data_IF_660497920508
#
_entry.id   IF_660497920508
#
_cell.length_a   1.000
_cell.length_b   1.000
_cell.length_c   1.000
_cell.angle_alpha   90.00
_cell.angle_beta   90.00
_cell.angle_gamma   90.00
#
_symmetry.space_group_name_H-M   'P 1'
#
loop_
_entity.id
_entity.type
_entity.pdbx_description
1 polymer ?
#
# COMPACT_ATOMS: atom_id res chain seq x y z
N UNK A 1 -8.35 -29.51 25.14
CA UNK A 1 -8.41 -29.47 23.79
C UNK A 1 -7.77 -28.50 23.26
N UNK A 2 -6.57 -28.83 22.34
CA UNK A 2 -6.01 -27.30 21.84
C UNK A 2 -6.93 -27.09 19.95
N UNK A 3 -7.62 -25.78 19.89
CA UNK A 3 -8.86 -25.66 18.69
C UNK A 3 -7.66 -25.40 17.91
N UNK A 4 -6.96 -26.30 17.06
CA UNK A 4 -6.15 -25.92 15.47
C UNK A 4 -6.84 -25.34 15.09
N UNK A 5 -6.06 -23.92 14.43
CA UNK A 5 -6.89 -22.91 13.90
C UNK A 5 -7.34 -23.82 12.17
N UNK A 6 -8.23 -23.94 11.59
CA UNK A 6 -8.29 -24.56 10.30
C UNK A 6 -7.88 -23.07 9.46
N UNK A 7 -6.57 -23.57 9.13
CA UNK A 7 -6.13 -22.71 7.72
C UNK A 7 -6.70 -23.46 7.05
N UNK A 8 -7.88 -22.12 6.09
CA UNK A 8 -8.32 -22.73 4.55
C UNK A 8 -7.39 -22.83 3.63
N UNK A 9 -7.06 -24.18 3.38
CA UNK A 9 -6.54 -24.68 2.11
C UNK A 9 -6.66 -24.74 0.75
N UNK A 10 -7.95 -23.97 0.61
CA UNK A 10 -8.51 -24.18 -0.66
C UNK A 10 -8.61 -22.55 -1.51
N UNK A 11 -7.82 -21.82 -1.20
CA UNK A 11 -7.24 -20.42 -1.73
C UNK A 11 -6.49 -20.71 -2.75
N UNK A 12 -6.67 -20.69 -4.25
CA UNK A 12 -5.05 -19.76 -4.79
C UNK A 12 -4.69 -19.42 -4.29
N UNK A 13 -4.67 -18.25 -3.62
CA UNK A 13 -3.98 -17.28 -3.50
C UNK A 13 -3.06 -17.31 -2.57
N UNK A 14 -1.82 -17.19 -2.71
CA UNK A 14 -0.78 -17.66 -1.41
C UNK A 14 -0.40 -16.50 -0.73
N UNK A 15 0.02 -16.96 0.72
CA UNK A 15 0.81 -15.66 1.60
C UNK A 15 1.31 -14.49 0.95
N UNK A 16 1.69 -13.80 1.16
CA UNK A 16 2.23 -12.56 1.10
C UNK A 16 3.61 -13.00 1.24
N UNK A 17 3.73 -13.58 2.56
CA UNK A 17 5.00 -14.34 3.18
C UNK A 17 5.78 -15.20 2.52
N UNK A 18 4.91 -16.02 1.53
CA UNK A 18 5.45 -17.52 0.69
C UNK A 18 6.03 -16.52 -0.28
N UNK A 19 5.12 -15.53 -0.95
CA UNK A 19 5.81 -14.84 -1.92
C UNK A 19 6.73 -13.73 -2.01
N UNK A 20 7.22 -13.68 -0.74
CA UNK A 20 8.41 -13.10 -0.35
C UNK A 20 10.09 -13.80 -0.39
N UNK A 21 9.26 -15.22 0.01
CA UNK A 21 10.22 -16.12 0.42
C UNK A 21 10.33 -17.24 -1.25
N UNK A 22 9.32 -16.84 -2.00
CA UNK A 22 9.75 -17.32 -3.29
C UNK A 22 11.03 -16.37 -4.21
N UNK A 23 11.01 -14.90 -3.86
CA UNK A 23 11.56 -14.03 -4.18
C UNK A 23 12.89 -14.13 -3.84
N UNK A 24 12.91 -14.26 -2.83
CA UNK A 24 13.92 -14.29 -2.02
C UNK A 24 15.05 -15.69 -2.66
N UNK A 25 14.22 -16.39 -2.86
CA UNK A 25 15.44 -17.42 -3.50
C UNK A 25 14.87 -17.50 -5.40
N UNK A 26 14.93 -16.30 -5.48
CA UNK A 26 14.90 -16.20 -7.01
C UNK A 26 13.70 -17.18 -8.23
N UNK A 27 12.86 -17.61 -7.62
CA UNK A 27 11.55 -18.13 -7.75
C UNK A 27 10.88 -17.01 -8.56
N UNK A 28 10.23 -17.24 -9.60
CA UNK A 28 9.09 -16.27 -10.63
C UNK A 28 7.85 -16.71 -9.36
N UNK A 29 7.06 -15.52 -9.86
CA UNK A 29 5.66 -15.69 -8.51
C UNK A 29 4.84 -14.96 -9.67
N UNK A 30 3.52 -15.14 -9.66
CA UNK A 30 2.33 -13.99 -10.62
C UNK A 30 2.19 -13.29 -9.26
N UNK A 31 1.81 -11.89 -9.23
CA UNK A 31 1.09 -11.01 -8.90
C UNK A 31 -0.30 -10.31 -10.01
N UNK A 32 -1.49 -10.26 -9.06
CA UNK A 32 -2.60 -9.70 -9.85
C UNK A 32 -3.17 -8.58 -9.02
N UNK A 33 -3.67 -7.83 -9.79
CA UNK A 33 -4.29 -6.19 -9.48
C UNK A 33 -5.86 -6.78 -9.04
N UNK A 34 -6.36 -4.89 -8.66
CA UNK A 34 -7.65 -5.58 -8.66
C UNK A 34 -8.58 -5.81 -9.69
N UNK A 35 -10.12 -6.08 -9.57
CA UNK A 35 -10.95 -6.43 -10.78
C UNK A 35 -11.40 -4.98 -11.41
N UNK A 36 -11.32 -4.10 -10.57
CA UNK A 36 -11.30 -2.88 -11.44
C UNK A 36 -10.65 -1.70 -11.39
N UNK A 37 -9.26 -2.55 -11.59
CA UNK A 37 -7.76 -1.98 -12.19
C UNK A 37 -7.57 -2.45 -13.38
N UNK A 38 -6.84 -3.22 -13.67
CA UNK A 38 -6.65 -3.65 -15.23
C UNK A 38 -6.75 -5.43 -15.24
N UNK A 39 -6.88 -5.66 -14.08
CA UNK A 39 -7.83 -7.27 -13.58
C UNK A 39 -6.61 -8.48 -14.51
N UNK A 40 -5.38 -8.36 -14.40
CA UNK A 40 -4.24 -9.08 -15.23
C UNK A 40 -3.27 -9.88 -14.16
N UNK A 41 -2.69 -10.42 -14.15
CA UNK A 41 -1.77 -10.82 -14.09
C UNK A 41 -0.34 -11.12 -14.46
N UNK A 42 0.80 -10.71 -13.60
CA UNK A 42 1.82 -10.30 -14.13
C UNK A 42 3.07 -11.45 -13.24
N UNK A 43 3.85 -12.23 -14.10
CA UNK A 43 4.92 -12.76 -13.70
C UNK A 43 6.11 -11.68 -13.71
N UNK A 44 6.28 -11.81 -11.91
CA UNK A 44 7.42 -11.19 -11.70
C UNK A 44 8.27 -12.09 -11.38
N UNK A 45 9.93 -11.69 -11.31
CA UNK A 45 11.37 -11.98 -10.98
C UNK A 45 12.21 -11.01 -10.35
N UNK A 46 12.68 -11.21 -9.37
CA UNK A 46 13.63 -9.99 -8.64
C UNK A 46 14.48 -9.98 -9.63
N UNK A 47 14.92 -8.25 -10.22
CA UNK A 47 16.19 -8.29 -11.21
C UNK A 47 17.41 -8.97 -11.24
N UNK A 48 18.20 -9.41 -10.15
CA UNK A 48 19.44 -9.75 -9.89
C UNK A 48 19.03 -11.47 -10.68
N UNK A 49 17.77 -12.13 -9.88
CA UNK A 49 17.78 -13.09 -10.68
C UNK A 49 17.15 -13.72 -11.88
N UNK A 50 17.05 -12.34 -12.51
CA UNK A 50 16.95 -12.73 -13.64
C UNK A 50 17.54 -13.14 -14.96
N UNK A 51 17.72 -14.33 -15.58
CA UNK A 51 18.75 -15.40 -16.28
C UNK A 51 17.55 -15.11 -17.62
N UNK A 52 18.57 -15.76 -18.74
CA UNK A 52 17.91 -16.31 -19.66
C UNK A 52 16.80 -16.84 -19.97
N UNK A 53 16.77 -17.96 -19.15
CA UNK A 53 15.90 -19.60 -19.17
C UNK A 53 14.54 -18.54 -18.77
N UNK A 54 14.61 -17.31 -17.90
CA UNK A 54 13.74 -16.80 -17.04
C UNK A 54 12.85 -15.81 -17.99
N UNK A 55 13.71 -15.10 -18.72
CA UNK A 55 13.37 -14.14 -19.94
C UNK A 55 12.67 -15.03 -21.03
N UNK A 56 13.10 -16.02 -21.41
CA UNK A 56 12.64 -16.91 -22.49
C UNK A 56 11.38 -17.52 -22.06
N UNK A 57 11.14 -17.96 -20.22
CA UNK A 57 10.02 -18.29 -19.79
C UNK A 57 8.89 -17.08 -19.88
N UNK A 58 9.34 -16.33 -20.04
CA UNK A 58 8.02 -14.77 -19.47
C UNK A 58 7.83 -14.60 -21.41
N UNK A 59 8.92 -14.37 -22.24
CA UNK A 59 8.49 -14.14 -23.37
C UNK A 59 8.01 -15.45 -24.35
N UNK A 60 7.81 -16.65 -23.90
CA UNK A 60 7.29 -18.12 -24.14
C UNK A 60 6.02 -18.17 -24.32
N UNK A 61 5.61 -18.19 -22.76
CA UNK A 61 4.43 -18.11 -21.96
C UNK A 61 3.70 -17.46 -21.51
N UNK A 62 4.11 -16.39 -20.79
CA UNK A 62 3.05 -14.48 -20.45
C UNK A 62 3.62 -14.22 -21.78
N UNK A 63 4.16 -14.01 -22.79
CA UNK A 63 4.24 -12.83 -24.08
C UNK A 63 4.03 -11.57 -23.87
N UNK A 64 3.63 -11.42 -22.33
CA UNK A 64 3.22 -9.80 -22.17
C UNK A 64 4.40 -8.65 -22.50
N UNK A 65 4.40 -7.63 -22.30
CA UNK A 65 6.16 -6.91 -22.13
C UNK A 65 6.93 -7.22 -21.33
N UNK A 66 8.16 -7.55 -21.60
CA UNK A 66 9.10 -7.69 -20.52
C UNK A 66 9.58 -6.45 -19.98
N UNK A 67 9.63 -5.70 -18.88
CA UNK A 67 9.39 -4.59 -18.43
C UNK A 67 10.58 -4.18 -17.35
N UNK A 68 11.33 -3.51 -16.83
CA UNK A 68 11.83 -3.48 -15.87
C UNK A 68 11.68 -2.74 -14.84
N UNK A 69 10.85 -2.85 -13.91
CA UNK A 69 10.70 -2.43 -12.59
C UNK A 69 11.55 -1.84 -11.87
N UNK A 70 11.45 -0.66 -11.51
CA UNK A 70 13.06 0.33 -11.02
C UNK A 70 12.49 1.12 -9.94
N UNK A 71 13.45 1.58 -8.47
CA UNK A 71 13.26 2.67 -8.05
C UNK A 71 13.39 4.27 -8.86
N UNK A 72 12.65 5.01 -8.16
CA UNK A 72 12.96 6.41 -8.55
C UNK A 72 14.35 6.83 -8.30
N UNK A 73 15.01 6.37 -7.20
CA UNK A 73 16.19 6.42 -7.38
C UNK A 73 17.45 5.84 -7.94
N UNK A 74 17.25 4.71 -8.14
CA UNK A 74 17.70 3.78 -9.44
C UNK A 74 17.78 4.45 -10.83
N UNK A 75 16.79 5.37 -11.71
CA UNK A 75 16.28 5.60 -12.30
C UNK A 75 17.08 6.79 -12.52
N UNK A 76 17.05 7.81 -11.69
CA UNK A 76 17.77 8.92 -11.48
C UNK A 76 19.37 8.76 -11.84
N UNK A 77 19.87 7.90 -10.84
CA UNK A 77 21.82 7.15 -11.14
C UNK A 77 21.68 7.05 -12.61
N UNK A 78 21.09 6.01 -13.34
CA UNK A 78 20.93 5.96 -14.87
C UNK A 78 20.70 7.15 -15.46
N UNK A 79 20.40 8.08 -15.09
CA UNK A 79 19.59 9.27 -15.81
C UNK A 79 18.38 9.23 -16.95
N UNK A 80 17.95 7.97 -16.39
CA UNK A 80 16.37 7.51 -17.55
C UNK A 80 15.29 8.47 -17.46
N UNK A 81 14.92 9.34 -18.64
CA UNK A 81 14.39 10.54 -18.60
C UNK A 81 12.57 9.74 -18.89
N UNK A 82 11.67 10.44 -18.78
CA UNK A 82 10.54 9.56 -18.99
C UNK A 82 10.64 9.48 -20.41
N UNK A 83 9.66 8.32 -20.92
CA UNK A 83 9.44 7.93 -22.72
C UNK A 83 8.92 9.21 -23.48
N UNK A 84 7.76 9.76 -22.83
CA UNK A 84 6.82 10.86 -22.58
C UNK A 84 7.02 12.01 -22.08
N UNK A 85 7.00 12.86 -22.88
CA UNK A 85 6.77 14.44 -22.44
C UNK A 85 5.30 14.36 -21.60
N UNK A 86 4.32 14.63 -22.05
CA UNK A 86 3.12 14.48 -21.18
C UNK A 86 2.82 12.65 -21.46
N UNK A 87 2.59 12.14 -20.04
CA UNK A 87 1.97 10.93 -20.07
C UNK A 87 0.41 11.11 -19.96
N UNK A 88 -0.31 10.54 -21.07
CA UNK A 88 -1.61 10.67 -21.08
C UNK A 88 -2.52 9.44 -21.00
N UNK A 89 -2.00 8.64 -20.55
CA UNK A 89 -2.14 7.18 -20.51
C UNK A 89 -3.25 7.14 -19.06
N UNK A 90 -4.07 6.40 -19.19
CA UNK A 90 -4.82 6.53 -18.13
C UNK A 90 -4.48 6.27 -16.53
N UNK A 91 -3.41 5.19 -16.53
CA UNK A 91 -3.13 4.60 -15.26
C UNK A 91 -1.79 5.32 -14.76
N UNK A 92 -1.39 5.92 -15.77
CA UNK A 92 0.15 6.84 -15.34
C UNK A 92 0.64 6.33 -15.14
N UNK A 93 1.42 4.92 -16.26
CA UNK A 93 2.04 4.04 -16.24
C UNK A 93 3.49 4.22 -16.42
N UNK A 94 4.38 4.80 -15.09
CA UNK A 94 5.94 5.82 -15.41
C UNK A 94 6.77 4.80 -16.47
N UNK A 95 6.37 4.82 -17.88
CA UNK A 95 7.67 4.33 -18.55
C UNK A 95 8.90 5.43 -18.86
N UNK A 96 10.19 4.83 -18.79
CA UNK A 96 11.28 5.81 -19.19
C UNK A 96 11.46 5.33 -20.93
N UNK A 97 12.20 5.79 -21.53
CA UNK A 97 13.07 5.02 -22.33
C UNK A 97 13.21 3.85 -22.61
N UNK A 98 13.23 3.13 -23.52
CA UNK A 98 14.08 2.12 -23.31
C UNK A 98 15.72 1.84 -23.10
N UNK A 99 15.93 0.79 -23.05
CA UNK A 99 17.39 0.71 -22.29
C UNK A 99 18.14 -0.73 -22.77
N UNK A 100 19.39 -0.73 -23.66
CA UNK A 100 20.35 -1.79 -23.85
C UNK A 100 21.56 -2.00 -22.80
N UNK A 101 22.37 -2.79 -22.33
CA UNK A 101 23.22 -2.61 -21.97
C UNK A 101 24.72 -2.20 -23.23
N UNK A 102 25.25 -1.76 -22.89
CA UNK A 102 26.13 -1.15 -23.73
C UNK A 102 27.79 -2.16 -24.08
N UNK A 103 27.50 -3.81 -23.42
CA UNK A 103 28.60 -4.26 -23.83
C UNK A 103 27.73 -5.39 -23.22
N UNK A 104 28.19 -6.57 -24.08
CA UNK A 104 28.29 -7.97 -23.15
C UNK A 104 26.48 -8.23 -24.16
N UNK A 105 26.34 -7.54 -25.13
CA UNK A 105 24.77 -8.05 -26.03
C UNK A 105 25.67 -7.83 -27.65
N UNK A 106 24.75 -8.30 -28.53
CA UNK A 106 24.49 -8.24 -29.69
C UNK A 106 23.47 -7.17 -30.34
N UNK A 107 22.70 -8.46 -30.64
CA UNK A 107 21.18 -7.37 -30.97
C UNK A 107 20.09 -6.88 -30.18
N UNK A 108 20.52 -7.29 -28.63
CA UNK A 108 20.09 -7.08 -27.77
C UNK A 108 18.43 -7.91 -27.50
N UNK A 109 18.13 -8.43 -28.33
CA UNK A 109 16.42 -9.12 -28.67
C UNK A 109 16.71 -10.00 -27.92
N UNK A 110 18.09 -10.96 -28.13
CA UNK A 110 17.68 -12.34 -27.04
C UNK A 110 16.91 -12.28 -26.07
N UNK A 111 16.76 -13.93 -25.26
CA UNK A 111 16.58 -13.35 -24.52
C UNK A 111 18.11 -13.60 -22.93
N UNK A 112 18.84 -14.08 -23.75
CA UNK A 112 20.71 -13.67 -23.00
C UNK A 112 20.96 -12.60 -22.82
N UNK A 113 20.73 -11.50 -24.23
CA UNK A 113 20.73 -9.92 -24.07
C UNK A 113 20.01 -9.19 -22.67
N UNK A 114 18.48 -9.49 -23.14
CA UNK A 114 17.86 -9.20 -22.26
C UNK A 114 18.00 -9.43 -20.96
N UNK A 115 18.47 -10.08 -20.87
CA UNK A 115 18.54 -10.61 -19.51
C UNK A 115 20.09 -9.73 -18.54
N UNK A 116 21.00 -9.85 -19.71
CA UNK A 116 22.16 -8.83 -19.13
C UNK A 116 21.82 -7.36 -19.34
N UNK A 117 21.21 -6.58 -20.13
CA UNK A 117 20.41 -5.60 -19.81
C UNK A 117 19.87 -5.00 -18.75
N UNK A 118 19.00 -6.05 -17.83
CA UNK A 118 18.19 -6.00 -16.83
C UNK A 118 19.23 -6.22 -15.59
N UNK A 119 20.29 -7.42 -15.32
CA UNK A 119 21.48 -7.27 -14.74
C UNK A 119 22.56 -5.91 -14.54
N UNK A 120 22.54 -5.34 -15.84
CA UNK A 120 23.36 -4.14 -15.63
C UNK A 120 22.58 -3.21 -15.27
N UNK A 121 21.38 -2.71 -15.26
CA UNK A 121 20.62 -2.13 -15.22
C UNK A 121 20.67 -1.89 -13.87
N UNK A 122 19.83 -2.99 -12.88
CA UNK A 122 19.85 -3.53 -11.49
C UNK A 122 21.11 -3.23 -10.95
N UNK A 123 21.90 -3.44 -10.88
CA UNK A 123 23.48 -3.46 -10.09
C UNK A 123 23.99 -2.20 -9.77
N UNK A 124 23.59 -1.51 -8.55
CA UNK A 124 24.49 -0.41 -7.73
C UNK A 124 25.74 -0.07 -7.93
N UNK A 125 26.73 -0.77 -8.89
CA UNK A 125 27.79 -0.39 -9.37
C UNK A 125 27.90 0.42 -10.68
N UNK A 126 26.88 0.31 -11.31
CA UNK A 126 26.16 0.38 -12.19
C UNK A 126 26.15 1.72 -12.70
N UNK A 127 26.14 2.77 -13.79
CA UNK A 127 26.10 4.05 -14.22
C UNK A 127 25.27 3.80 -15.26
N UNK A 128 24.75 5.15 -15.58
CA UNK A 128 24.29 5.75 -16.57
C UNK A 128 25.26 5.24 -18.11
N UNK A 129 26.68 5.11 -18.17
CA UNK A 129 27.75 5.00 -19.13
C UNK A 129 28.08 3.43 -19.76
N UNK A 130 27.02 2.85 -18.72
CA UNK A 130 27.02 1.18 -18.88
C UNK A 130 25.77 0.63 -20.03
N UNK A 131 25.14 1.59 -19.86
CA UNK A 131 23.68 1.23 -20.95
C UNK A 131 23.51 2.61 -22.04
N UNK A 132 22.96 1.74 -22.81
CA UNK A 132 22.19 2.89 -24.28
C UNK A 132 20.91 2.95 -24.48
N UNK A 133 20.58 4.10 -25.40
CA UNK A 133 19.02 4.12 -25.76
C UNK A 133 19.17 4.48 -27.22
N UNK A 134 18.15 4.22 -27.85
CA UNK A 134 17.05 2.79 -27.58
C UNK A 134 17.40 1.48 -27.47
N UNK A 135 16.95 0.41 -26.70
CA UNK A 135 17.36 -0.77 -26.78
C UNK A 135 16.16 -1.79 -26.48
N UNK A 136 15.89 -2.66 -26.02
CA UNK A 136 14.66 -3.62 -25.87
C UNK A 136 14.31 -4.01 -24.31
N UNK A 137 14.71 -3.51 -23.24
CA UNK A 137 14.32 -3.58 -22.34
C UNK A 137 13.57 -2.08 -21.87
N UNK A 138 12.12 -2.51 -21.23
CA UNK A 138 11.50 -1.10 -20.77
C UNK A 138 10.88 -0.64 -19.19
N UNK A 139 12.27 0.77 -18.89
CA UNK A 139 12.25 0.56 -17.52
C UNK A 139 10.97 1.28 -17.04
N UNK A 140 10.20 1.03 -16.02
CA UNK A 140 9.34 1.31 -15.09
C UNK A 140 9.47 2.01 -14.17
N UNK A 141 9.26 3.49 -13.63
CA UNK A 141 9.57 3.92 -12.52
C UNK A 141 8.43 3.44 -11.19
N UNK A 142 9.11 2.96 -10.26
CA UNK A 142 7.63 2.53 -9.31
C UNK A 142 7.77 4.02 -7.94
N UNK A 143 6.57 4.05 -8.05
CA UNK A 143 6.67 5.51 -7.07
C UNK A 143 7.17 5.43 -5.68
N UNK A 144 8.04 6.23 -4.89
CA UNK A 144 8.07 6.84 -3.80
C UNK A 144 6.70 6.07 -2.93
N UNK A 145 6.97 5.16 -1.94
CA UNK A 145 6.43 4.25 -1.04
C UNK A 145 5.53 3.76 -1.67
N UNK A 146 5.80 2.85 -2.81
CA UNK A 146 5.39 1.93 -3.68
C UNK A 146 3.38 1.67 -3.50
N UNK A 147 3.43 0.40 -3.53
CA UNK A 147 2.29 -0.57 -3.51
C UNK A 147 1.07 0.47 -1.87
N UNK A 148 1.43 1.49 -1.10
CA UNK A 148 1.19 1.80 -0.36
C UNK A 148 0.58 3.45 -0.85
N UNK A 149 1.25 3.87 -2.21
CA UNK A 149 0.85 4.57 -2.88
C UNK A 149 0.32 5.06 -4.16
N UNK A 150 0.85 3.91 -5.04
CA UNK A 150 -0.19 3.61 -6.30
C UNK A 150 -0.25 1.73 -6.10
N UNK A 151 -1.29 1.12 -6.53
CA UNK A 151 -1.40 -0.14 -6.14
C UNK A 151 -0.81 -0.69 -8.19
N UNK A 152 -0.25 -0.48 -8.28
CA UNK A 152 0.02 -1.01 -9.58
C UNK A 152 1.74 -2.69 -9.80
N UNK A 153 1.62 -3.44 -10.50
CA UNK A 153 2.57 -4.34 -10.91
C UNK A 153 4.00 -3.53 -10.64
N UNK A 154 4.28 -2.85 -11.29
CA UNK A 154 5.42 -2.14 -11.12
C UNK A 154 5.98 -1.89 -9.44
N UNK A 155 5.12 -0.97 -8.77
CA UNK A 155 5.79 -0.70 -7.27
C UNK A 155 5.54 -2.10 -6.32
N UNK A 156 4.56 -3.19 -6.97
CA UNK A 156 4.45 -4.49 -5.96
C UNK A 156 6.16 -5.23 -6.34
N UNK A 157 6.20 -4.79 -7.95
CA UNK A 157 7.78 -5.93 -7.98
C UNK A 157 8.46 -5.29 -7.13
N UNK A 158 9.01 -4.04 -7.31
CA UNK A 158 10.13 -3.15 -6.42
C UNK A 158 9.88 -3.34 -4.72
N UNK A 159 8.55 -3.56 -4.30
CA UNK A 159 8.32 -3.76 -2.68
C UNK A 159 8.82 -5.48 -1.98
N UNK A 160 8.34 -5.99 -2.67
CA UNK A 160 8.73 -7.88 -2.72
C UNK A 160 9.72 -7.93 -3.02
N UNK A 161 10.84 -7.49 -3.50
CA UNK A 161 12.25 -7.23 -4.34
C UNK A 161 12.84 -6.77 -2.68
N UNK A 162 12.17 -5.48 -2.37
CA UNK A 162 12.46 -4.95 -1.19
C UNK A 162 12.33 -5.74 0.31
N UNK A 163 11.48 -6.23 0.31
CA UNK A 163 11.01 -6.81 1.59
C UNK A 163 11.63 -8.65 1.86
N UNK A 164 11.94 -8.70 0.37
CA UNK A 164 12.95 -10.35 0.42
C UNK A 164 14.53 -10.11 0.86
N UNK A 165 14.84 -8.75 1.15
CA UNK A 165 16.25 -8.24 0.79
C UNK A 165 17.26 -8.38 -0.24
N UNK A 166 16.65 -8.01 -1.24
CA UNK A 166 17.02 -7.68 -2.40
C UNK A 166 17.40 -6.71 -3.17
N UNK A 167 18.20 -6.76 -4.14
CA UNK A 167 18.50 -5.11 -5.23
C UNK A 167 16.58 -4.68 -5.13
N UNK A 168 15.68 -3.48 -4.84
CA UNK A 168 14.61 -3.28 -5.14
C UNK A 168 13.94 -2.70 -6.48
N UNK A 169 14.35 -3.91 -7.55
CA UNK A 169 14.03 -4.01 -8.86
C UNK A 169 13.62 -5.09 -9.58
N UNK A 170 12.38 -5.57 -10.17
CA UNK A 170 11.86 -6.45 -10.35
C UNK A 170 11.68 -6.20 -12.13
N UNK A 171 11.60 -8.16 -12.69
CA UNK A 171 11.15 -8.06 -14.31
C UNK A 171 9.74 -8.23 -14.05
N UNK A 172 8.80 -7.79 -14.94
CA UNK A 172 7.42 -7.40 -15.07
C UNK A 172 7.16 -7.92 -16.55
N UNK A 173 6.06 -9.20 -16.70
CA UNK A 173 5.48 -9.53 -18.17
C UNK A 173 4.41 -9.73 -17.71
N UNK A 174 3.00 -9.33 -18.13
CA UNK A 174 1.63 -9.94 -18.41
C UNK A 174 1.52 -10.89 -19.09
N UNK A 175 0.59 -12.03 -18.85
CA UNK A 175 0.38 -13.07 -19.21
C UNK A 175 -0.79 -12.81 -19.73
N UNK A 176 -0.49 -13.07 -21.44
CA UNK A 176 -1.71 -12.68 -22.85
C UNK A 176 -2.25 -14.63 -22.61
N UNK A 177 -3.13 -14.95 -22.85
CA UNK A 177 -3.59 -16.24 -23.24
C UNK A 177 -3.24 -16.84 -25.33
N UNK A 178 -3.45 -17.82 -25.56
CA UNK A 178 -3.48 -18.15 -26.72
C UNK A 178 -3.85 -17.29 -27.81
N UNK A 179 -5.35 -16.94 -27.39
CA UNK A 179 -5.87 -16.32 -28.18
C UNK A 179 -5.88 -14.39 -28.24
N UNK A 180 -4.72 -13.83 -27.59
CA UNK A 180 -4.33 -13.10 -27.53
C UNK A 180 -4.82 -12.08 -26.82
N UNK A 181 -5.84 -12.53 -25.87
CA UNK A 181 -6.70 -11.51 -24.78
C UNK A 181 -5.73 -11.61 -23.48
N UNK A 182 -6.13 -11.15 -22.74
CA UNK A 182 -5.40 -10.96 -21.01
C UNK A 182 -6.49 -12.24 -20.19
N UNK A 183 -5.35 -12.91 -19.64
CA UNK A 183 -5.21 -14.15 -18.71
C UNK A 183 -6.04 -13.31 -17.44
N UNK A 184 -7.42 -14.02 -17.17
CA UNK A 184 -8.21 -13.54 -15.94
C UNK A 184 -7.48 -15.14 -14.53
N UNK A 185 -8.30 -14.51 -13.46
CA UNK A 185 -7.99 -15.05 -12.38
C UNK A 185 -8.00 -16.92 -12.42
N UNK A 186 -9.21 -17.48 -13.02
CA UNK A 186 -9.38 -18.63 -13.71
C UNK A 186 -8.23 -19.22 -14.41
N UNK A 187 -7.93 -18.58 -15.10
CA UNK A 187 -6.71 -18.79 -16.31
C UNK A 187 -5.14 -18.94 -15.89
N UNK A 188 -5.13 -17.83 -14.95
CA UNK A 188 -3.62 -17.92 -14.21
C UNK A 188 -3.87 -18.55 -13.46
N UNK A 189 -4.43 -18.96 -12.47
CA UNK A 189 -4.85 -20.32 -11.74
C UNK A 189 -4.44 -21.67 -12.28
N UNK A 190 -4.90 -21.94 -13.57
CA UNK A 190 -4.42 -22.98 -14.64
C UNK A 190 -2.76 -22.74 -14.71
N UNK A 191 -2.63 -21.49 -15.25
CA UNK A 191 -1.02 -20.97 -15.92
C UNK A 191 -0.07 -21.48 -14.63
N UNK A 192 -0.48 -20.88 -13.45
CA UNK A 192 0.48 -21.16 -12.37
C UNK A 192 0.79 -22.67 -11.95
N UNK A 193 -0.70 -23.74 -11.61
CA UNK A 193 -0.34 -24.52 -11.50
C UNK A 193 0.51 -25.74 -12.45
N UNK A 194 0.34 -25.44 -13.90
CA UNK A 194 1.14 -25.78 -15.28
C UNK A 194 2.67 -25.47 -14.50
N UNK A 195 2.81 -24.57 -14.46
CA UNK A 195 4.30 -23.88 -14.48
C UNK A 195 4.66 -23.71 -13.07
N UNK A 196 4.01 -24.54 -11.64
CA UNK A 196 4.25 -24.31 -10.26
C UNK A 196 5.10 -22.80 -9.70
N UNK A 197 3.83 -22.31 -10.39
CA UNK A 197 4.43 -20.93 -9.97
C UNK A 197 3.03 -20.52 -8.42
N UNK A 198 3.69 -19.90 -7.72
CA UNK A 198 2.58 -18.98 -6.44
C UNK A 198 2.12 -17.92 -7.39
N UNK A 199 0.53 -17.82 -6.72
CA UNK A 199 -0.16 -16.14 -6.87
C UNK A 199 -0.33 -15.58 -5.79
N UNK A 200 0.02 -14.31 -5.53
CA UNK A 200 -0.02 -12.97 -4.78
C UNK A 200 -1.11 -12.09 -5.43
N UNK A 201 -1.92 -11.56 -4.53
CA UNK A 201 -2.47 -10.14 -5.00
C UNK A 201 -1.90 -8.95 -4.32
N UNK A 202 -2.17 -7.84 -4.71
CA UNK A 202 -1.44 -6.70 -4.82
C UNK A 202 -2.31 -5.92 -3.83
N UNK A 203 -3.47 -6.70 -3.29
CA UNK A 203 -4.45 -5.92 -2.38
C UNK A 203 -3.93 -6.51 -0.83
N UNK A 204 -3.40 -8.06 -0.75
CA UNK A 204 -2.61 -8.60 0.25
C UNK A 204 -1.56 -8.07 0.58
N UNK A 205 -0.80 -7.78 -0.75
CA UNK A 205 0.44 -7.34 -0.51
C UNK A 205 0.36 -5.89 0.67
N UNK A 206 -0.56 -4.98 -0.35
CA UNK A 206 -0.91 -3.94 0.68
C UNK A 206 -1.64 -3.81 2.13
N UNK A 207 -2.09 -4.99 2.44
CA UNK A 207 -2.47 -5.13 4.04
C UNK A 207 -1.22 -6.11 4.67
N UNK A 208 -0.47 -6.32 4.22
CA UNK A 208 0.56 -7.14 4.91
C UNK A 208 1.64 -5.91 4.97
N UNK A 209 2.21 -5.23 3.84
CA UNK A 209 2.47 -4.11 4.20
C UNK A 209 2.69 -3.09 5.33
N UNK A 210 1.13 -2.69 5.51
CA UNK A 210 0.17 -2.35 6.42
C UNK A 210 0.96 -2.68 8.12
N UNK A 211 0.79 -4.07 7.68
CA UNK A 211 0.41 -4.67 9.02
C UNK A 211 2.08 -4.86 9.82
N UNK A 212 3.11 -4.69 8.61
CA UNK A 212 4.26 -5.06 9.58
C UNK A 212 5.11 -4.16 9.28
N UNK A 213 4.79 -2.95 8.83
CA UNK A 213 5.77 -1.63 8.33
C UNK A 213 5.44 -0.73 9.47
N UNK A 214 6.50 0.09 9.77
CA UNK A 214 5.78 1.02 10.90
C UNK A 214 6.03 2.57 9.53
N UNK A 215 4.70 3.28 9.33
CA UNK A 215 5.11 4.38 8.63
C UNK A 215 4.19 5.72 9.09
N UNK A 216 4.16 5.83 10.29
CA UNK A 216 4.02 6.43 11.76
C UNK A 216 4.86 6.92 12.51
N UNK A 217 5.28 8.59 12.85
CA UNK A 217 6.39 8.77 13.21
C UNK A 217 5.73 9.66 14.29
N UNK A 218 6.51 10.06 15.68
CA UNK A 218 5.89 10.70 16.31
C UNK A 218 6.87 12.44 16.28
N UNK A 219 6.30 13.57 15.85
CA UNK A 219 7.07 14.80 15.53
C UNK A 219 7.12 15.36 16.75
N UNK A 220 6.21 15.61 17.73
CA UNK A 220 6.32 16.35 18.50
C UNK A 220 5.10 16.30 19.50
N UNK A 221 5.14 16.70 20.91
CA UNK A 221 4.20 16.51 21.69
C UNK A 221 4.25 17.85 22.70
N UNK A 222 2.81 18.45 23.52
CA UNK A 222 2.66 19.28 23.99
C UNK A 222 1.26 18.95 24.79
N UNK A 223 1.77 19.68 26.23
CA UNK A 223 0.18 20.03 26.15
C UNK A 223 -0.74 20.85 25.60
N UNK A 224 -1.88 20.89 25.50
CA UNK A 224 -3.03 21.68 24.56
C UNK A 224 -4.39 21.82 25.76
N UNK A 225 -5.01 22.91 25.78
CA UNK A 225 -5.93 23.01 26.39
C UNK A 225 -6.95 23.47 25.33
N UNK A 226 -8.47 23.04 24.55
CA UNK A 226 -9.24 22.69 24.13
C UNK A 226 -10.50 23.45 24.67
N UNK A 227 -11.31 24.08 23.91
CA UNK A 227 -12.81 24.78 24.76
C UNK A 227 -13.47 23.68 24.09
N UNK A 228 -13.26 22.83 23.71
CA UNK A 228 -14.52 21.13 24.07
C UNK A 228 -13.75 20.15 25.12
N UNK A 229 -13.44 20.86 25.68
CA UNK A 229 -12.76 19.31 27.00
C UNK A 229 -11.66 19.63 27.76
N UNK A 230 -10.92 20.49 28.08
CA UNK A 230 -10.24 21.39 28.87
C UNK A 230 -8.83 20.82 28.33
N UNK A 231 -7.82 20.01 29.29
CA UNK A 231 -6.49 19.75 29.22
C UNK A 231 -6.36 17.98 28.26
N UNK A 232 -5.83 18.21 27.39
CA UNK A 232 -5.04 17.52 26.76
C UNK A 232 -3.87 17.05 26.09
N UNK A 233 -2.76 16.18 25.85
CA UNK A 233 -2.01 16.19 25.47
C UNK A 233 -2.00 15.57 24.20
N UNK A 234 -1.34 16.79 23.36
CA UNK A 234 -1.23 16.76 21.61
C UNK A 234 -0.26 16.05 21.55
N UNK A 235 -0.35 15.06 20.28
CA UNK A 235 0.69 14.24 20.05
C UNK A 235 0.24 14.32 18.31
N UNK A 236 1.66 15.28 17.83
CA UNK A 236 1.55 15.14 16.38
C UNK A 236 2.26 14.22 15.76
N UNK A 237 1.75 13.43 14.63
CA UNK A 237 2.03 12.56 13.41
C UNK A 237 2.42 12.54 12.40
N UNK A 238 3.19 12.25 11.96
CA UNK A 238 3.78 12.17 10.66
C UNK A 238 3.47 11.10 9.79
N UNK A 239 2.52 10.76 8.72
CA UNK A 239 2.46 9.62 7.90
C UNK A 239 4.29 9.66 6.76
N UNK A 240 4.85 8.80 6.42
CA UNK A 240 6.47 8.83 6.23
C UNK A 240 6.31 8.50 4.51
N UNK A 241 4.82 7.97 4.18
CA UNK A 241 4.65 7.89 2.91
C UNK A 241 3.90 9.42 2.07
N UNK A 242 3.30 9.81 2.90
CA UNK A 242 2.32 11.18 2.04
C UNK A 242 2.54 12.49 3.11
N UNK A 243 3.85 12.33 3.65
CA UNK A 243 4.14 13.36 4.60
C UNK A 243 2.92 14.41 5.07
N UNK A 244 1.68 13.54 5.17
CA UNK A 244 0.45 14.29 6.17
C UNK A 244 0.43 13.90 7.19
N UNK A 245 0.31 15.07 8.24
CA UNK A 245 0.21 15.32 9.72
C UNK A 245 -1.21 15.02 10.26
N UNK A 246 -1.03 14.41 11.04
CA UNK A 246 -2.29 14.21 11.98
C UNK A 246 -2.33 14.25 13.41
N UNK A 247 -3.14 14.08 14.13
CA UNK A 247 -3.12 15.03 15.67
C UNK A 247 -3.98 13.70 16.40
N UNK A 248 -3.30 13.31 17.63
CA UNK A 248 -4.05 12.68 18.23
C UNK A 248 -3.88 13.61 19.61
N UNK A 249 -5.11 13.86 20.15
CA UNK A 249 -5.39 14.21 21.65
C UNK A 249 -5.32 13.32 22.65
N UNK A 250 -4.81 13.28 23.72
CA UNK A 250 -5.14 12.54 25.20
C UNK A 250 -5.00 12.49 26.22
N UNK A 251 -6.33 12.24 26.43
CA UNK A 251 -6.52 12.32 28.07
C UNK A 251 -6.26 11.52 28.80
N UNK A 252 -5.73 11.89 30.26
CA UNK A 252 -5.30 10.55 30.99
C UNK A 252 -3.89 9.59 30.23
N UNK A 253 -3.30 8.67 30.91
CA UNK A 253 -2.22 7.60 30.57
C UNK A 253 -2.71 6.29 30.44
N UNK A 254 -2.73 6.24 28.96
CA UNK A 254 -3.10 4.96 28.63
C UNK A 254 -1.96 3.80 29.43
N UNK A 255 -3.30 2.72 29.84
CA UNK A 255 -2.39 1.44 30.36
C UNK A 255 -3.36 0.73 29.14
N UNK A 256 -1.57 -0.56 28.55
CA UNK A 256 -1.94 -1.04 27.78
C UNK A 256 -2.94 -2.55 28.32
N UNK A 257 -2.79 -2.74 29.58
CA UNK A 257 -3.99 -3.87 30.27
C UNK A 257 -5.28 -3.32 29.97
N UNK A 258 -5.75 -2.13 30.13
CA UNK A 258 -7.27 -1.49 29.83
C UNK A 258 -7.67 -0.86 28.92
N UNK A 259 -8.92 -0.85 28.70
CA UNK A 259 -9.63 -0.50 27.56
C UNK A 259 -9.78 0.74 27.80
N UNK A 260 -9.21 1.31 26.46
CA UNK A 260 -9.35 2.77 26.12
C UNK A 260 -10.31 3.45 25.34
N UNK A 261 -10.79 4.79 26.04
CA UNK A 261 -12.10 5.36 24.89
C UNK A 261 -11.39 5.50 23.97
N UNK A 262 -11.83 5.77 22.05
CA UNK A 262 -11.10 6.35 21.22
C UNK A 262 -12.07 6.60 20.29
N UNK A 263 -12.28 7.97 19.86
CA UNK A 263 -12.65 8.14 18.70
C UNK A 263 -11.62 8.10 17.27
N UNK A 264 -12.02 8.06 16.42
CA UNK A 264 -11.42 8.36 14.75
C UNK A 264 -12.05 8.95 14.35
N UNK A 265 -11.52 10.47 13.97
CA UNK A 265 -12.10 11.09 12.92
C UNK A 265 -11.17 11.68 12.23
N UNK A 266 -12.18 11.25 11.19
CA UNK A 266 -11.38 11.90 9.39
C UNK A 266 -12.01 13.69 9.14
N UNK A 267 -11.04 14.50 9.36
CA UNK A 267 -11.49 15.90 8.93
C UNK A 267 -11.78 16.24 8.10
N UNK A 268 -13.29 17.11 8.66
CA UNK A 268 -13.71 17.53 7.02
C UNK A 268 -14.11 18.96 7.42
N UNK A 269 -13.48 19.73 6.57
CA UNK A 269 -13.27 20.98 6.42
C UNK A 269 -14.67 21.75 6.33
N UNK A 270 -15.60 21.47 6.06
CA UNK A 270 -16.78 22.20 5.68
C UNK A 270 -17.92 21.99 7.27
N UNK A 271 -17.76 20.69 7.53
CA UNK A 271 -18.45 20.28 9.19
C UNK A 271 -17.30 20.77 9.75
N UNK A 272 -16.21 20.74 10.27
CA UNK A 272 -15.54 20.37 11.01
C UNK A 272 -15.22 21.82 11.66
N UNK A 273 -14.41 22.70 10.62
CA UNK A 273 -14.47 23.95 10.57
C UNK A 273 -15.28 24.90 10.21
N UNK A 274 -16.07 25.12 9.20
CA UNK A 274 -17.08 26.09 8.91
C UNK A 274 -18.52 25.77 9.27
N UNK A 275 -19.00 24.45 10.00
CA UNK A 275 -19.95 24.30 10.79
C UNK A 275 -21.28 24.22 9.75
N UNK A 276 -21.26 23.10 8.94
CA UNK A 276 -21.99 22.93 7.76
C UNK A 276 -23.22 22.60 8.23
N UNK A 277 -24.32 23.27 8.21
CA UNK A 277 -25.74 22.68 8.61
C UNK A 277 -26.38 21.51 8.62
N UNK A 278 -25.97 20.80 7.59
CA UNK A 278 -26.43 19.22 7.23
C UNK A 278 -25.50 18.18 7.93
N UNK A 279 -24.45 18.84 8.31
CA UNK A 279 -23.08 17.44 8.06
C UNK A 279 -22.88 17.49 10.17
N UNK A 280 -21.92 17.09 10.33
CA UNK A 280 -21.86 15.93 11.73
C UNK A 280 -20.59 17.55 12.37
N UNK A 281 -21.20 18.49 12.39
CA UNK A 281 -20.56 19.62 13.13
C UNK A 281 -20.02 19.16 14.69
N UNK A 282 -21.23 19.02 15.45
CA UNK A 282 -21.05 18.58 16.68
C UNK A 282 -20.58 17.43 17.00
N UNK A 283 -19.63 16.60 15.93
CA UNK A 283 -18.77 15.50 16.42
C UNK A 283 -17.84 15.64 17.50
N UNK A 284 -17.01 16.68 16.54
CA UNK A 284 -15.41 16.69 17.68
C UNK A 284 -15.85 17.65 19.19
N UNK A 285 -17.01 18.44 18.97
CA UNK A 285 -17.39 19.05 20.44
C UNK A 285 -17.88 18.00 21.47
N UNK A 286 -18.72 16.47 21.19
CA UNK A 286 -19.44 16.52 21.93
C UNK A 286 -18.31 14.89 22.25
N UNK A 287 -17.14 14.45 21.23
CA UNK A 287 -16.26 13.72 21.80
C UNK A 287 -15.29 13.86 22.50
N UNK A 288 -15.23 14.95 22.18
CA UNK A 288 -13.89 15.69 23.31
C UNK A 288 -14.65 15.69 24.65
N UNK A 289 -15.82 16.07 24.79
CA UNK A 289 -16.74 16.14 26.15
C UNK A 289 -16.91 15.06 26.95
N UNK A 290 -17.26 14.05 26.20
CA UNK A 290 -17.24 13.03 26.57
C UNK A 290 -16.20 12.60 27.24
N UNK A 291 -14.59 12.48 25.95
CA UNK A 291 -13.88 12.45 26.49
C UNK A 291 -13.24 12.65 27.99
N UNK A 292 -13.56 13.81 28.35
CA UNK A 292 -13.14 14.84 29.12
C UNK A 292 -13.89 14.63 30.40
N UNK A 293 -15.37 14.06 30.41
CA UNK A 293 -16.18 13.48 31.73
C UNK A 293 -15.82 12.32 32.17
N UNK A 294 -15.46 11.27 31.18
CA UNK A 294 -15.05 10.05 31.91
C UNK A 294 -14.07 10.21 32.73
N UNK A 295 -14.18 8.99 33.39
CA UNK A 295 -13.40 8.23 34.68
C UNK A 295 -12.22 7.10 33.05
N UNK A 296 -10.67 7.53 33.39
CA UNK A 296 -10.11 6.78 32.66
C UNK A 296 -9.36 7.40 31.24
N UNK A 297 -8.60 6.75 30.67
CA UNK A 297 -7.49 7.32 29.23
C UNK A 297 -8.55 7.40 28.46
N UNK A 298 -8.25 8.54 27.39
CA UNK A 298 -9.40 8.65 26.22
C UNK A 298 -8.31 8.63 25.21
N UNK A 299 -8.33 9.09 23.79
CA UNK A 299 -7.67 9.82 22.79
C UNK A 299 -8.76 10.02 21.21
N UNK A 300 -8.92 10.99 21.04
CA UNK A 300 -9.23 11.51 19.73
C UNK A 300 -8.29 11.49 18.47
N UNK A 301 -8.19 10.55 17.79
CA UNK A 301 -7.23 10.89 16.43
C UNK A 301 -7.79 11.54 15.22
N UNK A 302 -7.44 12.75 14.83
CA UNK A 302 -7.55 13.29 14.18
C UNK A 302 -7.19 12.77 13.10
N UNK A 303 -7.61 12.44 11.74
CA UNK A 303 -6.99 12.25 10.72
C UNK A 303 -7.21 13.19 9.42
N UNK A 304 -6.36 13.72 8.87
CA UNK A 304 -6.56 14.74 8.07
C UNK A 304 -6.26 13.94 6.44
N UNK A 305 -6.80 14.39 5.83
CA UNK A 305 -7.20 14.27 4.37
C UNK A 305 -6.14 14.34 3.83
N UNK A 306 -5.28 13.73 2.98
CA UNK A 306 -4.37 13.77 2.01
C UNK A 306 -4.48 14.54 0.91
N UNK A 307 -6.08 14.14 0.51
CA UNK A 307 -6.58 14.40 -0.84
C UNK A 307 -7.13 15.92 -0.98
N UNK A 308 -6.53 16.88 -1.80
CA UNK A 308 -6.78 18.19 -2.50
C UNK A 308 -8.42 18.15 -2.44
N UNK A 309 -8.80 16.82 -3.14
CA UNK A 309 -10.14 17.24 -3.60
C UNK A 309 -11.30 16.91 -2.99
N UNK A 310 -11.11 16.24 -1.75
CA UNK A 310 -12.22 15.43 -0.74
C UNK A 310 -13.41 16.35 -0.46
N UNK A 311 -13.05 17.98 -0.64
CA UNK A 311 -14.36 19.02 0.04
C UNK A 311 -15.28 19.08 -1.75
N UNK A 312 -14.67 19.17 -2.97
CA UNK A 312 -15.40 19.04 -3.76
C UNK A 312 -15.65 17.82 -4.20
N UNK A 313 -15.42 16.70 -4.16
CA UNK A 313 -16.44 15.22 -4.31
C UNK A 313 -17.83 15.20 -2.89
N UNK A 314 -17.25 15.44 -1.86
CA UNK A 314 -18.01 15.79 -1.22
C UNK A 314 -19.58 16.74 -1.33
N UNK A 315 -19.10 18.20 -2.09
CA UNK A 315 -20.16 18.93 -2.08
C UNK A 315 -20.63 18.84 -3.70
N UNK A 316 -20.00 18.46 -4.25
CA UNK A 316 -19.98 18.46 -6.24
C UNK A 316 -20.71 17.42 -7.07
N UNK A 317 -20.61 16.55 -5.79
CA UNK A 317 -22.31 15.28 -6.83
C UNK A 317 -21.48 14.09 -7.37
N UNK A 318 -20.07 14.54 -7.51
CA UNK A 318 -19.57 13.41 -8.07
C UNK A 318 -19.51 11.92 -7.90
N UNK A 319 -19.32 11.16 -8.92
CA UNK A 319 -19.52 9.68 -8.81
C UNK A 319 -18.74 9.44 -7.83
N UNK A 320 -18.57 7.96 -7.31
CA UNK A 320 -17.89 7.61 -6.14
C UNK A 320 -17.18 6.45 -6.36
N UNK A 321 -16.01 6.15 -7.10
CA UNK A 321 -14.75 5.24 -6.99
C UNK A 321 -14.42 4.78 -6.10
N UNK A 322 -13.80 5.46 -5.42
CA UNK A 322 -12.78 5.42 -4.03
C UNK A 322 -12.91 5.56 -2.75
N UNK A 323 -14.37 5.37 -2.48
CA UNK A 323 -14.50 5.59 -0.74
C UNK A 323 -13.73 4.32 -0.40
N UNK A 324 -14.06 3.46 -0.86
CA UNK A 324 -13.56 2.27 0.18
C UNK A 324 -11.90 1.74 0.26
N UNK A 325 -11.20 2.36 -0.92
CA UNK A 325 -9.79 2.38 -0.34
C UNK A 325 -9.15 3.69 0.63
N UNK A 326 -9.79 4.84 0.30
CA UNK A 326 -9.84 5.55 1.45
C UNK A 326 -10.35 5.08 3.30
N UNK A 327 -11.14 4.54 3.04
CA UNK A 327 -11.40 3.96 4.25
C UNK A 327 -10.36 3.21 4.96
N UNK A 328 -9.85 2.53 4.01
CA UNK A 328 -8.96 1.22 4.37
C UNK A 328 -7.08 1.89 4.56
N UNK A 329 -7.18 3.01 3.94
CA UNK A 329 -5.90 3.58 4.16
C UNK A 329 -5.93 4.61 5.61
N UNK A 330 -6.92 5.20 5.51
CA UNK A 330 -7.04 6.13 6.73
C UNK A 330 -7.17 4.96 8.43
N UNK A 331 -7.81 3.58 8.23
CA UNK A 331 -7.30 2.40 9.32
C UNK A 331 -6.35 2.34 9.31
N UNK A 332 -5.54 1.96 8.48
CA UNK A 332 -3.94 1.66 8.97
C UNK A 332 -3.27 3.03 9.58
N UNK A 333 -3.12 4.35 9.08
CA UNK A 333 -2.40 4.93 9.78
C UNK A 333 -3.11 5.47 10.93
N UNK A 334 -4.27 5.07 11.54
CA UNK A 334 -5.12 5.65 12.66
C UNK A 334 -4.58 4.02 13.43
N UNK A 335 -4.70 2.70 13.17
CA UNK A 335 -4.29 2.05 13.69
C UNK A 335 -2.59 1.89 14.77
N UNK A 336 -1.77 2.22 13.80
CA UNK A 336 -0.37 2.51 14.12
C UNK A 336 -0.17 3.58 15.11
N UNK A 337 -0.88 4.60 14.50
CA UNK A 337 -1.30 5.98 16.23
C UNK A 337 -1.84 5.27 17.58
N UNK A 338 -2.41 4.73 17.64
CA UNK A 338 -3.25 3.69 18.63
C UNK A 338 -2.35 2.70 19.69
N UNK A 339 -1.70 2.03 18.07
CA UNK A 339 -0.38 1.09 18.62
C UNK A 339 0.53 1.66 19.18
N UNK A 340 1.07 2.78 19.00
CA UNK A 340 2.21 3.42 19.47
C UNK A 340 1.66 4.31 20.53
N UNK A 341 0.78 4.55 21.14
CA UNK A 341 -0.04 4.99 21.84
C UNK A 341 -0.41 3.94 23.23
N UNK A 342 0.02 2.84 22.76
CA UNK A 342 -0.58 2.21 23.35
C UNK A 342 -1.45 1.30 24.32
N UNK A 343 -2.50 1.47 23.02
CA UNK A 343 -3.55 1.15 22.81
C UNK A 343 -4.15 -0.45 21.94
N UNK A 344 -4.54 -1.44 23.22
CA UNK A 344 -4.54 -2.74 22.65
C UNK A 344 -6.39 -3.06 22.17
N UNK A 345 -7.05 -2.99 23.83
CA UNK A 345 -8.58 -2.85 23.68
C UNK A 345 -9.05 -1.40 23.81
N UNK A 346 -10.10 -1.32 22.82
CA UNK A 346 -10.72 -0.18 22.73
C UNK A 346 -12.30 -0.12 23.04
N UNK A 347 -12.68 1.43 23.20
CA UNK A 347 -14.25 1.22 23.67
C UNK A 347 -13.83 2.24 22.31
N UNK A 348 -15.07 2.01 21.30
CA UNK A 348 -15.45 2.76 20.36
C UNK A 348 -16.07 3.56 19.88
N UNK A 349 -16.14 5.22 20.03
CA UNK A 349 -16.96 6.30 20.16
C UNK A 349 -16.92 6.50 18.67
N UNK A 350 -18.33 6.40 17.77
CA UNK A 350 -18.69 6.14 16.54
C UNK A 350 -20.62 6.29 16.30
N UNK A 351 -20.99 7.04 15.41
CA UNK A 351 -22.41 7.11 15.14
C UNK A 351 -22.89 6.17 14.09
N UNK A 352 -21.59 4.78 13.60
CA UNK A 352 -21.70 4.20 12.50
C UNK A 352 -20.54 2.59 13.42
N UNK A 353 -21.05 1.56 13.10
CA UNK A 353 -20.55 0.34 13.84
C UNK A 353 -19.31 0.18 12.45
N UNK A 354 -17.99 0.48 12.38
CA UNK A 354 -16.79 -0.30 11.54
C UNK A 354 -16.80 -1.33 11.88
N UNK A 355 -16.11 -2.31 10.94
CA UNK A 355 -15.81 -3.51 10.33
C UNK A 355 -14.77 -3.71 11.17
N UNK A 356 -15.38 -4.60 12.03
CA UNK A 356 -14.21 -5.17 13.03
C UNK A 356 -13.13 -5.75 12.69
N UNK A 357 -13.15 -6.65 11.60
CA UNK A 357 -12.06 -7.51 10.86
C UNK A 357 -10.53 -6.97 10.65
N UNK A 358 -11.32 -4.97 10.23
CA UNK A 358 -10.24 -4.34 9.53
C UNK A 358 -9.25 -4.04 10.23
N UNK A 359 -9.30 -4.13 11.93
CA UNK A 359 -8.43 -3.52 12.77
C UNK A 359 -8.03 -4.95 13.43
N UNK A 360 -8.10 -6.26 13.37
CA UNK A 360 -7.49 -7.24 14.28
C UNK A 360 -6.10 -7.32 13.52
N UNK A 361 -6.12 -7.37 12.67
CA UNK A 361 -4.61 -7.32 11.54
C UNK A 361 -3.74 -6.55 12.31
N UNK A 362 -4.24 -5.96 13.17
CA UNK A 362 -3.00 -4.53 14.22
C UNK A 362 -3.20 -5.27 15.30
N UNK A 363 -3.91 -5.87 15.82
CA UNK A 363 -3.59 -6.05 17.03
C UNK A 363 -4.71 -5.30 17.84
N UNK A 364 -5.16 -4.88 17.83
CA UNK A 364 -6.37 -4.03 17.97
C UNK A 364 -7.68 -4.69 18.49
N UNK A 365 -8.23 -4.48 19.35
CA UNK A 365 -9.81 -5.50 19.62
C UNK A 365 -10.72 -4.03 20.07
N UNK A 366 -11.85 -4.25 19.57
CA UNK A 366 -13.21 -3.42 19.96
C UNK A 366 -13.65 -4.23 20.88
N UNK A 367 -13.61 -3.84 21.92
CA UNK A 367 -14.39 -4.65 23.16
C UNK A 367 -15.28 -3.80 23.65
N UNK A 368 -16.19 -2.82 23.60
CA UNK A 368 -17.78 -2.30 23.49
C UNK A 368 -17.38 -0.71 22.29
N UNK A 369 -18.82 0.10 22.25
CA UNK A 369 -19.14 0.71 21.46
C UNK A 369 -20.00 1.85 22.45
N UNK A 370 -19.37 2.92 21.93
CA UNK A 370 -19.78 4.72 22.66
C UNK A 370 -21.00 5.31 21.52
N UNK A 371 -21.81 5.67 21.74
CA UNK A 371 -22.39 6.68 20.78
C UNK A 371 -21.94 8.00 21.16
N UNK A 372 -22.35 9.21 20.03
CA UNK A 372 -21.77 10.47 20.38
C UNK A 372 -21.68 11.32 21.42
N UNK A 373 -22.67 10.77 22.22
CA UNK A 373 -23.39 11.38 23.38
C UNK A 373 -22.16 10.94 24.64
N UNK A 374 -21.61 9.66 24.29
CA UNK A 374 -20.45 9.11 25.65
C UNK A 374 -21.69 7.92 26.44
N UNK A 375 -22.35 7.07 25.61
CA UNK A 375 -23.56 6.40 26.46
C UNK A 375 -22.69 5.12 25.48
N UNK A 376 -23.11 4.11 26.63
CA UNK A 376 -22.60 2.89 25.83
C UNK A 376 -23.99 2.03 25.33
N UNK A 377 -23.50 1.81 24.06
CA UNK A 377 -24.40 0.61 23.20
C UNK A 377 -24.01 -0.52 23.23
N UNK A 378 -25.22 -1.30 23.43
CA UNK A 378 -25.40 -3.05 23.17
C UNK A 378 -24.68 -3.26 21.73
#
# INVERSE_FOLDING_TARGET
>A
MMKLAVYNTDSPISSIEDIIEDARNGRPYILVDAEDRENEGDIVIPAQFATPDQINFMIRYARGLVCLALTSERAKQLRLPPMAAENRESMGTAFTISIEAKEGVTTGISAADRAHTVQVAADPSRTADDIVSPGHIFPLVARDGGVLVRTGHTEAAVDISRMAGLIPAGVICEIIKDDGTMARMPDLIAFAQLHGLKIGTIADLIAYRRRTERFVERVMETPFESVHGGEFKLILYRNTIEGAEHVALVRGDIDPAKPTVVRMHQVDFAADLLGHVEARQDYIPKAMQALAAQDGPGVVVFLRDPDLHGLAERLGGVPKPAAADRSLKAYGVGAQILLDLGVKDMIVMSSTRPNPTALEGYGLRIVGWRDMDGEDQS
#
